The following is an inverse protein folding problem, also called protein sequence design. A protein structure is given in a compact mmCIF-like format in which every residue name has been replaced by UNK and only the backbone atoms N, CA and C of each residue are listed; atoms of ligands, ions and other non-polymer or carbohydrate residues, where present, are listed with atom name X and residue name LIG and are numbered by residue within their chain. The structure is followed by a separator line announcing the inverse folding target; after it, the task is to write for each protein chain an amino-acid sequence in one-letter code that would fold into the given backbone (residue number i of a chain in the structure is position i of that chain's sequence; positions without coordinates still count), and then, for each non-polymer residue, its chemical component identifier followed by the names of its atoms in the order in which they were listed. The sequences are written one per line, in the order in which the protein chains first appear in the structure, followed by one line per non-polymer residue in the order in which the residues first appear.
data_IF_183363314419
#
_entry.id   IF_183363314419
#
_cell.length_a   1.000
_cell.length_b   1.000
_cell.length_c   1.000
_cell.angle_alpha   90.00
_cell.angle_beta   90.00
_cell.angle_gamma   90.00
#
_symmetry.space_group_name_H-M   'P 1'
#
loop_
_entity.id
_entity.type
_entity.pdbx_description
1 polymer ?
#
# COMPACT_ATOMS: atom_id res chain seq x y z
N UNK A 1 -11.36 20.52 21.47
CA UNK A 1 -12.04 18.79 21.75
C UNK A 1 -13.52 19.35 20.92
N UNK A 2 -13.55 19.40 19.92
CA UNK A 2 -14.88 19.97 19.04
C UNK A 2 -14.83 19.02 17.61
N UNK A 3 -14.35 18.07 16.98
CA UNK A 3 -14.74 16.84 16.66
C UNK A 3 -16.13 15.61 17.31
N UNK A 4 -15.95 15.49 18.89
CA UNK A 4 -16.75 14.58 19.02
C UNK A 4 -18.32 15.39 19.29
N UNK A 5 -18.62 16.60 18.28
CA UNK A 5 -19.55 17.21 18.75
C UNK A 5 -20.58 17.19 17.92
N UNK A 6 -19.86 17.65 16.79
CA UNK A 6 -20.85 17.04 15.21
C UNK A 6 -20.02 15.96 14.71
N UNK A 7 -21.31 15.06 14.62
CA UNK A 7 -21.22 13.82 14.15
C UNK A 7 -21.11 13.70 12.02
N UNK A 8 -21.39 14.82 11.60
CA UNK A 8 -20.87 15.39 10.22
C UNK A 8 -19.35 16.10 10.20
N UNK A 9 -18.54 16.32 11.42
CA UNK A 9 -17.49 16.96 10.78
C UNK A 9 -16.92 15.62 10.92
N UNK A 10 -16.16 15.93 9.42
CA UNK A 10 -14.99 15.60 8.36
C UNK A 10 -13.64 16.15 9.02
N UNK A 11 -12.72 15.09 9.92
CA UNK A 11 -11.59 15.28 9.75
C UNK A 11 -10.96 16.08 8.91
N UNK A 12 -9.95 16.90 9.09
CA UNK A 12 -8.92 16.97 7.61
C UNK A 12 -7.92 15.99 7.26
N UNK A 13 -7.46 16.17 6.40
CA UNK A 13 -6.39 15.04 5.84
C UNK A 13 -5.37 15.27 7.25
N UNK A 14 -4.91 16.47 7.64
CA UNK A 14 -3.91 16.65 8.37
C UNK A 14 -4.14 15.66 9.90
N UNK A 15 -5.46 15.33 10.03
CA UNK A 15 -5.78 14.72 11.41
C UNK A 15 -6.40 13.26 11.20
N UNK A 16 -6.01 12.44 9.97
CA UNK A 16 -5.88 11.45 9.47
C UNK A 16 -5.39 10.46 10.13
N UNK A 17 -5.67 9.19 11.09
CA UNK A 17 -4.93 8.34 11.31
C UNK A 17 -4.87 7.65 10.28
N UNK A 18 -3.23 7.08 9.88
CA UNK A 18 -2.83 6.63 8.59
C UNK A 18 -3.73 5.00 8.44
N UNK A 19 -3.90 4.39 7.37
CA UNK A 19 -3.84 3.04 7.35
C UNK A 19 -2.27 2.69 6.60
N UNK A 20 -1.98 1.50 6.94
CA UNK A 20 -1.90 0.30 7.31
C UNK A 20 -1.73 0.48 8.96
N UNK A 21 -1.38 1.56 9.39
CA UNK A 21 -1.16 1.77 11.27
C UNK A 21 -2.13 1.80 11.75
N UNK A 22 -2.92 2.10 11.36
CA UNK A 22 -4.60 1.99 12.27
C UNK A 22 -5.09 1.17 12.57
N UNK A 23 -4.88 -0.34 11.59
CA UNK A 23 -5.59 -1.13 11.46
C UNK A 23 -5.30 -2.26 12.63
N UNK A 24 -4.13 -2.59 13.36
CA UNK A 24 -3.83 -2.91 14.52
C UNK A 24 -4.94 -2.60 15.65
N UNK A 25 -5.34 -0.96 16.01
CA UNK A 25 -5.96 -0.25 16.66
C UNK A 25 -7.19 -0.78 16.62
N UNK A 26 -7.93 -0.72 14.75
CA UNK A 26 -9.10 -1.28 15.08
C UNK A 26 -9.56 -2.79 15.11
N UNK A 27 -8.15 -3.86 14.73
CA UNK A 27 -8.65 -5.23 14.74
C UNK A 27 -8.57 -5.64 16.22
N UNK A 28 -7.91 -4.99 17.53
CA UNK A 28 -7.96 -5.24 18.73
C UNK A 28 -8.84 -4.68 19.40
N UNK A 29 -9.95 -3.79 18.80
CA UNK A 29 -10.54 -2.99 19.48
C UNK A 29 -11.95 -4.12 19.20
N UNK A 30 -12.23 -4.26 17.77
CA UNK A 30 -13.61 -5.18 17.87
C UNK A 30 -13.47 -6.66 17.94
N UNK A 31 -12.06 -6.67 18.17
CA UNK A 31 -11.73 -8.25 17.85
C UNK A 31 -12.21 -9.20 16.76
N UNK A 32 -12.11 -8.35 15.87
CA UNK A 32 -11.85 -8.72 14.36
C UNK A 32 -10.80 -8.28 13.60
N UNK A 33 -10.52 -9.17 12.58
CA UNK A 33 -9.87 -8.96 11.19
C UNK A 33 -9.97 -7.50 10.71
N UNK A 34 -8.84 -6.47 10.51
CA UNK A 34 -9.25 -6.06 9.35
C UNK A 34 -8.23 -6.03 7.84
N UNK A 35 -8.84 -6.05 7.02
CA UNK A 35 -8.61 -6.40 5.86
C UNK A 35 -8.43 -4.75 5.11
N UNK A 36 -7.41 -4.22 4.86
CA UNK A 36 -6.13 -3.14 4.19
C UNK A 36 -6.32 -2.79 2.50
N UNK A 37 -7.05 -2.67 1.68
CA UNK A 37 -6.53 -3.04 0.48
C UNK A 37 -6.52 -1.12 -0.17
N UNK A 38 -5.40 -1.14 -1.10
CA UNK A 38 -4.56 0.08 -1.75
C UNK A 38 -4.49 -0.15 -2.92
N UNK A 39 -4.41 1.16 -4.49
CA UNK A 39 -3.73 1.23 -5.50
C UNK A 39 -2.42 0.42 -4.95
N UNK A 40 -1.85 1.00 -3.78
CA UNK A 40 -0.60 0.94 -3.44
C UNK A 40 -0.02 -0.50 -3.18
N UNK A 41 -0.13 -1.53 -4.11
CA UNK A 41 -0.25 -3.51 -3.44
C UNK A 41 1.23 -3.08 -2.66
N UNK A 42 1.99 -2.63 -2.13
CA UNK A 42 2.89 -2.82 -1.37
C UNK A 42 2.32 -2.54 0.39
N UNK A 43 1.75 -2.01 0.46
CA UNK A 43 0.50 -1.48 1.59
C UNK A 43 -0.64 -1.97 2.13
N UNK A 44 -1.27 -2.79 0.96
CA UNK A 44 -2.06 -3.88 0.77
C UNK A 44 -1.60 -4.70 2.11
N UNK A 45 -2.62 -4.95 3.15
CA UNK A 45 -2.20 -5.95 4.27
C UNK A 45 -3.56 -6.17 5.00
N UNK A 46 -3.76 -7.55 5.27
CA UNK A 46 -4.70 -7.74 6.37
C UNK A 46 -4.19 -7.71 8.04
N UNK A 47 -4.63 -7.53 8.65
CA UNK A 47 -4.44 -7.55 10.23
C UNK A 47 -5.24 -8.13 11.33
N UNK A 48 -4.67 -8.99 11.99
CA UNK A 48 -5.21 -9.67 13.22
C UNK A 48 -5.65 -8.88 14.21
N UNK A 49 -6.04 -9.12 15.24
CA UNK A 49 -6.53 -8.63 16.34
C UNK A 49 -4.65 -9.84 17.20
N UNK A 50 -4.11 -8.51 18.16
CA UNK A 50 -2.78 -9.56 18.81
C UNK A 50 -2.66 -9.49 20.27
N UNK A 51 -4.39 -9.39 20.69
CA UNK A 51 -4.35 -9.82 22.10
C UNK A 51 -5.60 -11.11 22.72
N UNK A 52 -5.73 -11.42 21.27
CA UNK A 52 -7.20 -12.41 21.69
C UNK A 52 -7.37 -13.53 20.73
N UNK A 53 -7.61 -14.53 21.20
CA UNK A 53 -8.30 -15.49 19.92
C UNK A 53 -9.45 -14.85 19.11
N UNK A 54 -9.79 -15.98 17.75
CA UNK A 54 -10.63 -15.91 16.89
C UNK A 54 -12.40 -15.68 17.96
N UNK A 55 -13.29 -14.58 17.75
CA UNK A 55 -14.37 -14.99 18.33
C UNK A 55 -14.67 -16.15 17.55
N UNK A 56 -15.99 -16.68 18.06
CA UNK A 56 -17.09 -17.91 17.48
C UNK A 56 -17.40 -17.33 16.24
N UNK A 57 -17.68 -16.21 15.81
CA UNK A 57 -18.32 -15.11 14.44
C UNK A 57 -17.35 -14.88 14.13
N UNK A 58 -16.49 -14.86 13.09
CA UNK A 58 -15.90 -13.57 12.49
C UNK A 58 -16.07 -13.13 11.29
N UNK A 59 -16.09 -11.74 11.33
CA UNK A 59 -16.77 -10.46 10.59
C UNK A 59 -15.23 -9.95 10.49
N UNK A 60 -14.65 -9.97 9.42
CA UNK A 60 -14.04 -8.81 8.85
C UNK A 60 -14.45 -7.61 8.44
N UNK A 61 -13.28 -6.54 9.12
CA UNK A 61 -13.50 -4.92 8.81
C UNK A 61 -12.90 -4.99 7.70
N UNK A 62 -13.53 -4.32 6.33
CA UNK A 62 -12.69 -4.64 5.10
C UNK A 62 -12.43 -3.25 4.94
N UNK A 63 -11.33 -2.22 4.68
CA UNK A 63 -11.52 -0.80 4.12
C UNK A 63 -10.59 -0.63 2.65
N UNK A 64 -10.51 0.10 2.51
CA UNK A 64 -10.22 0.62 0.70
C UNK A 64 -9.94 1.76 0.76
N UNK A 65 -9.09 1.88 0.37
CA UNK A 65 -8.47 3.45 -0.04
C UNK A 65 -8.43 4.05 -1.53
N UNK A 66 -9.02 4.90 -1.85
CA UNK A 66 -9.78 5.11 -2.83
C UNK A 66 -9.21 6.69 -3.35
N UNK A 67 -9.26 7.03 -4.88
CA UNK A 67 -9.28 8.58 -5.43
C UNK A 67 -7.90 8.63 -4.34
N UNK A 68 -6.46 7.99 -4.06
CA UNK A 68 -5.36 8.48 -3.03
C UNK A 68 -5.76 9.15 -2.07
N UNK A 69 -7.10 9.54 -1.23
CA UNK A 69 -7.21 10.47 -0.47
C UNK A 69 -8.68 10.29 0.19
N UNK A 70 -9.13 8.73 0.11
CA UNK A 70 -10.92 8.90 0.60
C UNK A 70 -10.48 7.12 1.29
N UNK A 71 -11.10 7.17 2.28
CA UNK A 71 -11.00 5.60 2.91
C UNK A 71 -12.52 4.93 3.00
N UNK A 72 -13.25 3.98 2.77
CA UNK A 72 -14.38 3.07 2.60
C UNK A 72 -14.47 1.87 2.72
N UNK A 73 -15.47 1.92 3.90
CA UNK A 73 -15.72 0.28 3.84
C UNK A 73 -16.44 -0.51 2.73
N UNK A 74 -15.75 -1.56 2.74
CA UNK A 74 -16.36 -2.74 1.74
C UNK A 74 -17.34 -3.87 2.33
N UNK A 75 -18.25 -4.21 1.73
CA UNK A 75 -19.40 -5.58 2.17
C UNK A 75 -18.21 -6.56 1.02
N UNK A 76 -17.46 -7.45 1.26
CA UNK A 76 -16.87 -8.45 1.24
C UNK A 76 -17.54 -10.13 0.85
N UNK A 77 -18.01 -10.76 -0.13
CA UNK A 77 -18.02 -12.00 0.03
C UNK A 77 -17.12 -12.80 0.38
N UNK A 78 -16.56 -13.50 1.53
CA UNK A 78 -15.24 -14.16 2.13
C UNK A 78 -15.64 -15.60 1.23
N UNK A 79 -15.29 -15.97 0.77
CA UNK A 79 -14.94 -17.00 -0.16
C UNK A 79 -12.52 -17.70 -0.46
N UNK A 80 -12.82 -18.67 -0.85
CA UNK A 80 -11.40 -19.32 -0.76
C UNK A 80 -11.06 -18.66 -1.77
N UNK A 81 -11.20 -18.44 -2.60
CA UNK A 81 -10.92 -17.57 -3.98
C UNK A 81 -10.96 -16.28 -4.10
N UNK A 82 -11.65 -15.51 -3.06
CA UNK A 82 -11.14 -14.08 -2.56
C UNK A 82 -9.52 -13.80 -2.42
N UNK A 83 -9.05 -12.53 -3.57
CA UNK A 83 -7.62 -12.35 -3.53
C UNK A 83 -7.24 -11.67 -2.02
N UNK A 84 -6.82 -11.90 -1.20
CA UNK A 84 -6.35 -11.43 -0.13
C UNK A 84 -4.98 -11.03 0.41
N UNK A 85 -4.08 -9.86 0.69
CA UNK A 85 -3.14 -9.42 0.36
C UNK A 85 -1.81 -10.45 1.75
N UNK A 86 -1.28 -10.24 1.64
CA UNK A 86 -0.06 -11.08 2.92
C UNK A 86 -0.19 -10.32 4.25
N UNK A 87 -0.55 -10.92 5.04
CA UNK A 87 -0.75 -10.80 6.79
C UNK A 87 0.33 -10.04 6.80
N UNK A 88 0.15 -9.28 7.71
CA UNK A 88 1.23 -7.79 8.00
C UNK A 88 2.25 -8.14 9.43
N UNK A 89 3.37 -8.04 8.19
CA UNK A 89 4.59 -9.05 8.82
C UNK A 89 4.80 -8.72 10.97
N UNK A 90 4.83 -7.45 10.27
CA UNK A 90 4.71 -6.87 12.51
C UNK A 90 3.48 -7.50 13.12
N UNK A 91 2.65 -8.66 12.64
CA UNK A 91 1.74 -9.10 13.69
C UNK A 91 2.25 -10.55 13.77
N UNK A 92 3.12 -10.94 13.12
CA UNK A 92 3.71 -12.22 13.19
C UNK A 92 5.12 -12.46 14.39
N UNK A 93 5.75 -10.91 14.54
CA UNK A 93 6.38 -10.63 16.18
C UNK A 93 6.01 -9.95 16.88
N UNK A 94 4.69 -9.53 17.01
CA UNK A 94 4.31 -8.70 18.27
C UNK A 94 2.87 -9.31 18.61
N UNK A 95 2.37 -10.89 18.39
CA UNK A 95 1.15 -10.41 19.03
C UNK A 95 0.84 -11.52 19.72
N UNK A 96 0.53 -11.53 21.23
CA UNK A 96 0.58 -12.37 22.56
C UNK A 96 0.43 -13.71 21.84
N UNK A 97 0.69 -15.06 22.73
CA UNK A 97 0.02 -16.11 22.71
C UNK A 97 -2.11 -16.40 22.71
N UNK A 98 -2.10 -15.56 23.07
CA UNK A 98 -3.53 -15.65 23.27
C UNK A 98 -4.03 -15.39 21.86
N UNK A 99 -3.37 -14.96 20.86
CA UNK A 99 -3.94 -15.09 19.52
C UNK A 99 -3.33 -15.49 18.46
N UNK A 100 -2.81 -16.45 19.18
CA UNK A 100 -1.60 -17.93 18.02
C UNK A 100 -2.71 -18.36 17.36
N UNK A 101 -3.99 -18.90 17.72
CA UNK A 101 -4.90 -19.15 17.02
C UNK A 101 -5.60 -18.58 15.63
N UNK A 102 -5.68 -17.34 15.59
CA UNK A 102 -5.57 -16.70 14.39
C UNK A 102 -4.62 -16.93 12.83
N UNK A 103 -3.58 -18.01 13.37
CA UNK A 103 -2.44 -18.23 12.00
C UNK A 103 -2.74 -19.33 11.83
N UNK A 104 -2.93 -19.13 10.04
CA UNK A 104 -3.13 -19.94 9.16
C UNK A 104 -5.08 -19.52 8.49
N UNK A 105 -5.57 -18.38 9.41
CA UNK A 105 -6.75 -17.99 8.57
C UNK A 105 -6.19 -17.55 7.63
N UNK A 106 -6.85 -17.86 6.39
CA UNK A 106 -7.01 -17.11 5.01
C UNK A 106 -5.76 -17.37 4.38
N UNK A 107 -5.05 -18.28 5.03
CA UNK A 107 -3.98 -19.04 4.16
C UNK A 107 -4.09 -19.06 2.55
N UNK A 108 -5.52 -20.02 1.73
CA UNK A 108 -5.55 -19.97 0.79
C UNK A 108 -5.84 -18.77 0.21
N UNK A 109 -6.38 -17.50 0.98
CA UNK A 109 -6.68 -16.62 0.16
C UNK A 109 -5.34 -15.99 -0.05
N UNK A 110 -3.91 -15.74 0.50
CA UNK A 110 -3.01 -15.32 0.23
C UNK A 110 -2.78 -15.92 -0.76
N UNK A 111 -2.44 -17.41 -0.76
CA UNK A 111 -2.47 -18.07 -1.90
C UNK A 111 -2.72 -17.77 -3.42
N UNK A 112 -3.92 -17.65 -3.12
CA UNK A 112 -4.61 -16.68 -4.61
C UNK A 112 -3.92 -15.44 -5.05
N UNK A 113 -3.65 -14.80 -4.04
CA UNK A 113 -3.28 -13.45 -3.88
C UNK A 113 -1.80 -13.24 -4.72
N UNK A 114 -0.99 -14.18 -4.03
CA UNK A 114 -0.01 -14.59 -4.65
C UNK A 114 0.29 -14.89 -5.63
N UNK A 115 -0.69 -15.86 -6.20
CA UNK A 115 -0.70 -16.02 -7.62
C UNK A 115 -0.84 -14.98 -8.87
N UNK A 116 -2.34 -14.42 -8.63
CA UNK A 116 -2.33 -13.21 -8.95
C UNK A 116 -1.31 -12.30 -9.22
N UNK A 117 -0.49 -12.30 -7.81
CA UNK A 117 0.39 -10.98 -8.02
C UNK A 117 1.83 -11.54 -9.12
N UNK A 118 1.45 -13.02 -8.54
CA UNK A 118 2.68 -13.09 -9.50
C UNK A 118 2.52 -13.09 -10.93
N UNK A 119 1.62 -13.59 -11.42
CA UNK A 119 1.12 -13.53 -13.04
C UNK A 119 0.99 -12.21 -13.31
N UNK A 120 0.78 -11.29 -13.07
CA UNK A 120 0.63 -9.56 -13.35
C UNK A 120 2.02 -9.19 -12.85
N UNK A 121 3.04 -9.39 -11.95
CA UNK A 121 4.27 -9.44 -12.49
C UNK A 121 5.22 -9.95 -13.56
N UNK A 122 4.66 -10.91 -14.01
CA UNK A 122 5.41 -11.66 -15.07
C UNK A 122 5.10 -10.76 -16.44
N UNK A 123 3.58 -10.93 -16.25
CA UNK A 123 3.02 -10.22 -17.47
C UNK A 123 3.55 -8.63 -17.96
N UNK A 124 3.79 -7.88 -16.72
CA UNK A 124 4.38 -6.59 -16.78
C UNK A 124 6.03 -7.02 -17.31
N UNK A 125 6.61 -7.53 -17.22
CA UNK A 125 7.96 -8.07 -17.81
C UNK A 125 8.07 -8.12 -19.01
N UNK A 126 7.18 -9.36 -19.44
CA UNK A 126 7.29 -9.83 -20.77
C UNK A 126 7.14 -8.83 -21.35
N UNK A 127 6.24 -7.36 -21.50
CA UNK A 127 5.73 -6.00 -21.72
C UNK A 127 7.11 -5.30 -21.70
N UNK A 128 7.77 -5.43 -21.21
CA UNK A 128 8.95 -4.20 -21.43
C UNK A 128 10.10 -5.15 -22.25
N UNK A 129 10.27 -6.52 -21.92
CA UNK A 129 10.99 -7.05 -22.90
C UNK A 129 10.66 -6.57 -23.67
N UNK A 130 9.64 -6.89 -25.01
CA UNK A 130 8.96 -6.41 -26.10
C UNK A 130 8.62 -5.07 -26.36
N UNK A 131 8.90 -4.38 -25.79
CA UNK A 131 8.82 -2.56 -26.01
C UNK A 131 10.78 -2.78 -26.58
N UNK A 132 11.31 -2.93 -25.32
CA UNK A 132 12.99 -2.50 -24.92
C UNK A 132 13.76 -3.51 -26.12
N UNK A 133 13.34 -4.08 -27.58
CA UNK A 133 13.66 -5.05 -28.55
C UNK A 133 15.27 -5.58 -27.71
N UNK A 134 15.19 -6.72 -28.58
CA UNK A 134 17.06 -7.38 -28.50
C UNK A 134 17.74 -5.60 -28.05
N UNK A 135 18.10 -5.89 -26.74
CA UNK A 135 19.32 -5.12 -26.07
C UNK A 135 20.23 -5.82 -26.96
N UNK A 136 20.79 -4.64 -27.88
CA UNK A 136 21.99 -4.45 -29.00
C UNK A 136 23.11 -4.53 -27.83
N UNK A 137 23.84 -5.49 -27.65
CA UNK A 137 24.92 -5.88 -26.95
C UNK A 137 25.54 -4.48 -27.16
N UNK A 138 25.94 -3.42 -26.76
CA UNK A 138 27.22 -2.39 -26.65
C UNK A 138 28.18 -2.99 -26.65
N UNK A 139 29.06 -4.05 -26.78
CA UNK A 139 30.23 -4.44 -26.58
C UNK A 139 31.02 -3.07 -26.87
N UNK A 140 31.54 -2.72 -25.64
CA UNK A 140 32.40 -1.76 -25.42
C UNK A 140 33.71 -1.90 -25.48
N UNK A 141 34.32 -2.17 -26.60
CA UNK A 141 35.78 -2.19 -26.94
C UNK A 141 36.49 -1.57 -26.02
N UNK A 142 37.26 -1.99 -24.90
CA UNK A 142 38.19 -1.28 -24.03
C UNK A 142 39.60 -0.91 -24.71
N UNK A 143 39.69 -1.23 -25.70
CA UNK A 143 41.32 -1.62 -26.45
C UNK A 143 41.28 0.12 -27.07
N UNK A 144 40.47 1.05 -27.32
CA UNK A 144 40.63 2.33 -28.09
C UNK A 144 41.26 3.23 -27.17
N UNK A 145 42.02 4.26 -26.99
CA UNK A 145 42.53 5.03 -25.97
C UNK A 145 41.54 6.18 -26.00
N UNK A 146 41.54 6.60 -24.38
CA UNK A 146 40.62 7.84 -24.08
C UNK A 146 40.78 8.69 -24.88
N UNK A 147 40.18 9.31 -26.03
CA UNK A 147 39.35 10.61 -26.20
C UNK A 147 38.02 11.12 -25.60
N UNK A 148 38.68 12.28 -24.81
CA UNK A 148 37.87 13.12 -23.99
C UNK A 148 36.58 13.43 -24.66
N UNK A 149 35.29 13.51 -24.25
CA UNK A 149 34.15 14.15 -25.04
C UNK A 149 33.76 15.12 -24.61
N UNK A 150 33.69 16.53 -25.65
CA UNK A 150 33.55 17.23 -25.08
C UNK A 150 32.18 17.46 -24.29
N UNK A 151 32.03 18.70 -23.14
CA UNK A 151 30.54 18.79 -23.15
C UNK A 151 29.12 19.38 -23.95
N UNK A 152 28.75 18.33 -24.69
CA UNK A 152 27.38 18.83 -25.06
C UNK A 152 26.61 19.50 -24.36
N UNK A 153 26.08 20.67 -24.53
CA UNK A 153 25.26 21.38 -23.81
C UNK A 153 23.66 20.26 -23.94
N UNK A 154 23.07 20.25 -22.79
CA UNK A 154 21.73 19.25 -22.73
C UNK A 154 20.97 20.66 -21.70
N UNK A 155 20.51 21.55 -22.68
CA UNK A 155 19.56 22.52 -21.55
C UNK A 155 18.49 21.46 -21.01
N UNK A 156 18.39 21.39 -19.35
CA UNK A 156 17.37 21.39 -19.21
C UNK A 156 17.20 21.98 -17.84
N UNK A 157 15.60 22.36 -18.84
CA UNK A 157 14.70 23.41 -18.12
C UNK A 157 14.22 23.09 -16.71
N UNK A 158 15.14 23.69 -15.96
CA UNK A 158 14.53 24.21 -14.45
C UNK A 158 13.00 24.42 -14.03
N UNK A 159 11.91 24.01 -14.39
CA UNK A 159 10.79 25.12 -13.98
C UNK A 159 10.77 25.15 -12.06
N UNK A 160 11.55 26.64 -11.84
CA UNK A 160 11.44 26.88 -10.74
C UNK A 160 10.36 27.59 -10.63
N UNK A 161 9.40 27.13 -9.89
CA UNK A 161 7.58 28.20 -9.33
C UNK A 161 8.27 28.57 -8.04
N UNK A 162 8.55 29.76 -7.95
CA UNK A 162 8.44 30.49 -6.69
C UNK A 162 7.32 31.60 -6.85
N UNK A 163 6.61 31.32 -5.76
CA UNK A 163 5.39 32.39 -6.03
C UNK A 163 5.64 33.09 -4.52
N UNK A 164 5.74 34.23 -4.46
CA UNK A 164 6.19 35.12 -3.18
C UNK A 164 5.10 35.18 -2.78
N UNK A 165 5.15 36.02 -1.71
CA UNK A 165 3.76 36.17 -0.40
C UNK A 165 2.67 37.24 -0.79
N UNK A 166 1.72 38.01 -1.07
CA UNK A 166 1.19 39.36 -1.04
C UNK A 166 0.02 39.08 0.11
N UNK A 167 0.38 40.28 1.13
CA UNK A 167 -0.30 40.02 2.06
C UNK A 167 -1.92 40.93 1.66
N UNK A 168 -2.84 40.79 1.95
CA UNK A 168 -4.76 41.33 2.11
C UNK A 168 -5.16 41.75 3.30
N UNK A 169 -5.01 42.22 4.38
CA UNK A 169 -5.99 42.74 5.01
C UNK A 169 -7.16 42.45 4.85
N UNK A 170 -8.04 42.30 5.30
CA UNK A 170 -9.29 42.63 5.62
C UNK A 170 -10.03 42.27 6.72
N UNK A 171 -10.99 43.36 7.68
CA UNK A 171 -11.35 43.11 8.46
C UNK A 171 -12.52 42.64 8.77
#
# INVERSE_FOLDING_TARGET
MEILQNPLATATRQNWYPMPGSSALIANTFHQPVMYYTPAEALACPTYPFFTAPPPEIKPITIAFVFNNHYVSLELSFSDDLPIPNLCSEWSQLHDNAADTWTGMYEQNFLVFKNIAKEIRTERNKRRDETDGPSQCVTIDISSPLTSPSPSSSSRSSSSSSSSSSDSDFS
#
